data_IF_590033785504
#
_entry.id   IF_590033785504
#
_cell.length_a   1.000
_cell.length_b   1.000
_cell.length_c   1.000
_cell.angle_alpha   90.00
_cell.angle_beta   90.00
_cell.angle_gamma   90.00
#
_symmetry.space_group_name_H-M   'P 1'
#
loop_
_entity.id
_entity.type
_entity.pdbx_description
1 polymer ?
#
# COMPACT_ATOMS: atom_id res chain seq x y z
N UNK A 1 -3.60 4.45 -3.58
CA UNK A 1 -3.17 3.47 -3.93
C UNK A 1 -3.47 1.91 -2.59
N UNK A 2 -3.41 0.88 -2.87
CA UNK A 2 -3.86 -0.62 -2.64
C UNK A 2 -2.23 -0.91 -1.79
N UNK A 3 -3.09 -0.78 -0.46
CA UNK A 3 -1.85 -1.58 1.08
C UNK A 3 -2.45 -2.50 1.63
N UNK A 4 -1.34 -3.38 2.27
CA UNK A 4 -1.78 -4.11 3.21
C UNK A 4 -2.03 -3.62 4.46
N UNK A 5 -2.46 -4.27 5.11
CA UNK A 5 -2.75 -3.38 6.95
C UNK A 5 -1.24 -3.37 7.51
N UNK A 6 -0.68 -1.98 8.39
CA UNK A 6 0.38 -1.67 8.65
C UNK A 6 0.75 -2.89 9.76
N UNK A 7 2.20 -3.11 9.64
CA UNK A 7 2.40 -3.86 10.83
C UNK A 7 2.71 -3.41 12.13
N UNK A 8 3.42 -3.74 12.96
CA UNK A 8 3.55 -3.20 14.37
C UNK A 8 4.87 -1.87 14.64
N UNK A 9 5.39 -1.55 13.15
CA UNK A 9 6.49 -0.30 13.37
C UNK A 9 5.19 0.37 12.27
N UNK A 10 4.17 0.57 12.51
CA UNK A 10 4.03 1.53 11.27
C UNK A 10 4.34 1.40 10.13
N UNK A 11 4.64 0.01 9.20
CA UNK A 11 4.71 -0.20 7.83
C UNK A 11 3.98 -0.76 7.19
N UNK A 12 3.28 -0.61 6.22
CA UNK A 12 2.28 -0.99 5.18
C UNK A 12 3.51 -1.69 4.16
N UNK A 13 2.99 -2.33 3.20
CA UNK A 13 3.26 -2.64 2.21
C UNK A 13 1.90 -2.81 1.19
N UNK A 14 2.75 -2.31 -0.46
CA UNK A 14 2.41 -2.16 -1.38
C UNK A 14 2.23 -3.21 -2.51
N UNK A 15 2.79 -4.60 -1.67
CA UNK A 15 2.08 -5.61 -2.77
C UNK A 15 2.69 -5.96 -3.60
N UNK A 16 1.60 -6.17 -4.77
CA UNK A 16 2.15 -6.55 -6.16
C UNK A 16 2.08 -5.14 -6.85
N UNK A 17 1.89 -3.90 -6.52
CA UNK A 17 1.92 -2.78 -7.40
C UNK A 17 2.90 -1.93 -6.60
N UNK A 18 3.99 -2.11 -7.30
CA UNK A 18 5.53 -1.69 -6.85
C UNK A 18 6.21 -0.58 -8.21
N UNK A 19 5.52 -1.06 -9.16
CA UNK A 19 6.46 0.07 -10.41
C UNK A 19 6.83 1.54 -10.20
N UNK A 20 5.57 2.54 -10.44
CA UNK A 20 5.89 3.68 -10.93
C UNK A 20 4.91 4.40 -9.68
N UNK A 21 4.15 3.35 -8.26
CA UNK A 21 3.43 3.40 -7.34
C UNK A 21 4.32 4.24 -6.30
N UNK A 22 5.53 3.77 -6.39
CA UNK A 22 6.88 4.00 -5.56
C UNK A 22 6.76 5.94 -5.03
N UNK A 23 7.68 6.26 -6.50
CA UNK A 23 7.74 7.28 -7.20
C UNK A 23 6.31 8.45 -6.95
N UNK A 24 5.41 8.27 -7.36
CA UNK A 24 4.35 8.63 -7.46
C UNK A 24 3.56 9.35 -5.69
N UNK A 25 4.34 8.06 -4.53
CA UNK A 25 3.93 8.14 -3.13
C UNK A 25 5.09 9.09 -2.20
N UNK A 26 6.17 9.10 -3.04
CA UNK A 26 7.27 9.89 -2.78
C UNK A 26 7.09 11.64 -3.18
N UNK A 27 6.68 11.63 -4.44
CA UNK A 27 6.31 12.82 -4.88
C UNK A 27 4.96 13.76 -4.64
N UNK A 28 4.02 13.03 -4.26
CA UNK A 28 2.81 13.46 -4.49
C UNK A 28 2.27 14.26 -3.06
N UNK A 29 1.74 15.51 -2.98
CA UNK A 29 1.03 15.85 -1.86
C UNK A 29 0.36 15.86 -1.14
N UNK A 30 -0.27 14.71 -1.39
CA UNK A 30 -1.60 13.95 -0.93
C UNK A 30 -1.37 12.37 -1.30
N UNK A 31 -1.46 11.81 -0.06
CA UNK A 31 -1.38 9.66 -0.45
C UNK A 31 -2.67 9.23 -0.01
N UNK A 32 -3.75 8.66 -0.43
CA UNK A 32 -4.84 7.86 0.14
C UNK A 32 -4.45 6.84 0.29
N UNK A 33 -4.53 5.78 0.99
CA UNK A 33 -4.44 4.17 1.30
C UNK A 33 -5.77 3.78 1.06
N UNK A 34 -5.78 2.98 0.53
CA UNK A 34 -6.86 1.64 0.61
C UNK A 34 -6.26 0.83 0.95
N UNK A 35 -6.40 0.31 2.11
CA UNK A 35 -6.32 -0.79 3.16
C UNK A 35 -6.75 -1.89 3.27
N UNK A 36 -6.29 -2.63 2.45
CA UNK A 36 -6.70 -4.50 2.21
C UNK A 36 -6.15 -5.52 2.96
N UNK A 37 -6.55 -6.37 3.60
CA UNK A 37 -6.31 -7.75 4.21
C UNK A 37 -5.67 -8.54 3.39
N UNK A 38 -6.52 -8.82 2.07
CA UNK A 38 -5.84 -9.83 1.17
C UNK A 38 -4.62 -9.31 0.41
N UNK A 39 -3.81 -7.99 0.37
CA UNK A 39 -3.27 -7.75 -0.14
C UNK A 39 -1.92 -7.97 0.23
N UNK A 40 -0.70 -8.97 -0.65
CA UNK A 40 0.45 -9.47 0.14
C UNK A 40 0.96 -8.86 0.29
N UNK A 41 1.60 -8.89 1.78
CA UNK A 41 2.98 -8.20 2.16
C UNK A 41 4.21 -8.44 1.82
N UNK A 42 4.30 -8.16 0.01
CA UNK A 42 6.01 -8.63 -0.58
C UNK A 42 6.94 -8.13 0.34
N UNK A 43 7.92 -8.48 0.02
CA UNK A 43 9.46 -8.13 0.50
C UNK A 43 10.37 -7.18 -0.49
N UNK A 44 10.96 -6.35 0.01
CA UNK A 44 12.18 -5.49 -1.10
C UNK A 44 11.74 -4.21 -0.60
N UNK A 45 11.37 -3.30 -1.74
CA UNK A 45 11.25 -1.82 -1.55
C UNK A 45 10.00 -1.33 -1.78
N UNK A 46 9.09 -2.40 -1.05
CA UNK A 46 7.79 -2.27 -0.67
C UNK A 46 6.62 -1.91 0.31
N UNK A 47 8.05 -1.24 1.37
CA UNK A 47 7.28 -0.69 2.24
C UNK A 47 7.51 0.54 2.63
N UNK A 48 6.10 0.90 3.57
CA UNK A 48 6.19 2.65 3.02
C UNK A 48 5.55 2.86 4.81
N UNK A 49 5.96 4.02 5.48
CA UNK A 49 5.79 4.23 6.31
C UNK A 49 4.13 4.73 6.49
N UNK A 50 3.04 4.43 7.51
CA UNK A 50 2.20 5.08 7.98
C UNK A 50 2.10 6.44 7.79
N UNK A 51 2.87 7.31 8.24
CA UNK A 51 3.37 8.57 8.24
C UNK A 51 3.32 9.93 6.73
N UNK A 52 3.47 8.67 5.70
CA UNK A 52 3.40 9.10 4.10
C UNK A 52 2.32 9.39 3.94
N UNK A 53 1.01 9.05 4.65
CA UNK A 53 -0.51 8.82 4.10
C UNK A 53 -0.82 9.93 4.49
N UNK A 54 -2.01 10.97 3.67
CA UNK A 54 -3.02 11.98 4.22
C UNK A 54 -4.70 11.27 4.86
N UNK A 55 -4.81 10.22 4.42
CA UNK A 55 -5.77 9.43 5.01
C UNK A 55 -6.25 7.82 4.60
N UNK A 56 -6.22 7.17 5.28
CA UNK A 56 -6.92 5.61 4.92
C UNK A 56 -8.23 5.25 4.71
N UNK A 57 -8.95 4.41 3.99
CA UNK A 57 -9.65 4.12 3.23
C UNK A 57 -9.83 2.37 3.71
N UNK A 58 -10.26 1.76 4.79
CA UNK A 58 -10.64 0.17 4.71
C UNK A 58 -11.45 -0.27 4.30
N UNK A 59 -11.05 -1.23 2.84
CA UNK A 59 -12.10 -1.73 2.15
C UNK A 59 -10.91 -3.44 2.04
N UNK A 60 -11.88 -4.50 1.94
CA UNK A 60 -11.29 -5.73 1.98
C UNK A 60 -12.07 -6.64 0.58
N UNK A 61 -11.29 -6.56 -0.42
CA UNK A 61 -11.59 -7.37 -1.97
C UNK A 61 -10.49 -8.41 -2.28
N UNK A 62 -10.93 -9.08 -2.91
CA UNK A 62 -10.38 -10.64 -3.67
C UNK A 62 -9.46 -9.47 -4.80
N UNK A 63 -8.09 -9.75 -4.75
CA UNK A 63 -6.94 -9.52 -5.89
C UNK A 63 -7.49 -9.58 -7.00
N UNK A 64 -7.13 -8.93 -8.29
CA UNK A 64 -7.58 -9.53 -9.84
C UNK A 64 -6.70 -10.44 -9.77
N UNK A 65 -7.08 -11.67 -10.82
CA UNK A 65 -6.48 -12.74 -10.93
C UNK A 65 -5.96 -12.88 -12.66
N UNK A 66 -4.97 -13.24 -13.16
CA UNK A 66 -5.05 -13.50 -14.61
C UNK A 66 -5.31 -14.42 -14.95
N UNK A 67 -6.01 -14.15 -16.33
CA UNK A 67 -6.43 -15.69 -17.24
C UNK A 67 -5.59 -16.57 -17.36
#
# INVERSE_FOLDING_TARGET
MQVSPPDEFGFVSRGVGIIATKAAVENARRVIALVNQQMPRTLGDTFVHVSKFTAFVEMDFPLPVLP
#
